data_IF_384141860539
#
_entry.id   IF_384141860539
#
_cell.length_a   1.000
_cell.length_b   1.000
_cell.length_c   1.000
_cell.angle_alpha   90.00
_cell.angle_beta   90.00
_cell.angle_gamma   90.00
#
_symmetry.space_group_name_H-M   'P 1'
#
loop_
_entity.id
_entity.type
_entity.pdbx_description
1 polymer ?
#
# COMPACT_ATOMS: atom_id res chain seq x y z
N UNK A 1 24.09 -7.28 -38.67
CA UNK A 1 22.96 -8.47 -37.95
C UNK A 1 23.00 -8.28 -36.32
N UNK A 2 22.45 -7.66 -35.22
CA UNK A 2 21.25 -7.44 -35.59
C UNK A 2 20.58 -7.53 -33.58
N UNK A 3 20.77 -6.45 -33.68
CA UNK A 3 20.73 -5.73 -31.59
C UNK A 3 19.11 -6.56 -31.38
N UNK A 4 19.40 -7.22 -30.48
CA UNK A 4 18.04 -7.38 -29.32
C UNK A 4 18.40 -7.00 -27.99
N UNK A 5 18.42 -5.84 -28.07
CA UNK A 5 17.88 -4.94 -26.67
C UNK A 5 16.26 -5.41 -26.14
N UNK A 6 16.34 -6.48 -25.54
CA UNK A 6 14.34 -6.60 -25.07
C UNK A 6 14.50 -5.46 -24.19
N UNK A 7 13.53 -4.40 -24.98
CA UNK A 7 13.14 -3.72 -24.03
C UNK A 7 11.87 -4.19 -22.86
N UNK A 8 11.42 -3.79 -21.95
CA UNK A 8 10.57 -3.64 -21.00
C UNK A 8 10.74 -3.29 -19.53
N UNK A 9 11.65 -2.75 -19.01
CA UNK A 9 11.88 -2.34 -17.52
C UNK A 9 11.93 -1.05 -17.08
N UNK A 10 10.82 -0.20 -17.92
CA UNK A 10 10.59 0.95 -16.95
C UNK A 10 9.18 0.88 -16.34
N UNK A 11 9.52 0.57 -14.87
CA UNK A 11 8.39 0.55 -14.15
C UNK A 11 9.00 0.54 -12.50
N UNK A 12 9.52 1.58 -12.15
CA UNK A 12 9.68 2.09 -10.71
C UNK A 12 10.93 1.13 -10.62
N UNK A 13 11.91 1.95 -10.23
CA UNK A 13 13.27 2.04 -9.29
C UNK A 13 13.04 1.54 -8.16
N UNK A 14 11.91 0.43 -7.28
CA UNK A 14 11.74 0.66 -5.85
C UNK A 14 12.94 0.68 -5.19
N UNK A 15 13.71 1.52 -4.11
CA UNK A 15 14.66 1.10 -3.48
C UNK A 15 14.56 -0.03 -2.85
N UNK A 16 15.83 -0.68 -2.46
CA UNK A 16 16.09 -2.37 -1.79
C UNK A 16 15.51 -2.01 -0.62
N UNK A 17 14.94 -2.88 -0.34
CA UNK A 17 14.49 -2.65 1.33
C UNK A 17 15.75 -3.32 2.29
N UNK A 18 15.59 -2.61 3.29
CA UNK A 18 16.61 -2.96 4.63
C UNK A 18 15.76 -4.59 4.82
N UNK A 19 16.93 -5.14 5.81
CA UNK A 19 16.34 -6.42 6.66
C UNK A 19 14.90 -5.29 7.81
N UNK A 20 13.76 -6.19 7.87
CA UNK A 20 13.04 -6.10 8.53
C UNK A 20 12.02 -4.53 8.17
N UNK A 21 12.22 -4.58 7.26
CA UNK A 21 10.73 -3.35 6.05
C UNK A 21 10.10 -4.57 5.37
N UNK A 22 8.46 -3.40 5.48
CA UNK A 22 7.29 -4.45 4.68
C UNK A 22 7.23 -2.61 3.55
N UNK A 23 7.20 -3.49 1.99
CA UNK A 23 6.42 -2.51 1.17
C UNK A 23 5.03 -3.05 0.16
N UNK A 24 4.26 -1.75 0.98
CA UNK A 24 3.16 -2.49 0.21
C UNK A 24 2.26 -1.23 -1.51
N UNK A 25 2.61 -1.98 -2.30
CA UNK A 25 2.23 -1.39 -3.61
C UNK A 25 1.00 -1.88 -4.23
N UNK A 26 0.29 -0.93 -4.30
CA UNK A 26 -1.17 -0.26 -4.97
C UNK A 26 -0.96 -0.45 -6.63
N UNK A 27 -1.15 -0.95 -7.47
CA UNK A 27 -1.73 -0.63 -8.36
C UNK A 27 -2.92 -0.58 -9.08
N UNK A 28 -3.53 -0.14 -10.01
CA UNK A 28 -4.64 -0.07 -10.64
C UNK A 28 -4.66 -0.17 -12.00
N UNK A 29 -6.24 0.14 -12.86
CA UNK A 29 -6.31 0.35 -14.13
C UNK A 29 -6.35 1.72 -13.89
N UNK A 30 -7.04 2.27 -15.67
CA UNK A 30 -7.23 3.68 -16.27
C UNK A 30 -8.45 4.31 -14.92
N UNK A 31 -9.35 3.25 -14.26
CA UNK A 31 -10.67 3.52 -13.47
C UNK A 31 -10.93 3.16 -12.48
N UNK A 32 -10.99 3.52 -11.38
CA UNK A 32 -11.22 4.46 -10.85
C UNK A 32 -9.82 5.57 -11.02
N UNK A 33 -10.24 7.20 -11.58
CA UNK A 33 -8.36 8.08 -11.87
C UNK A 33 -7.76 7.86 -10.16
N UNK A 34 -8.43 7.48 -9.66
CA UNK A 34 -7.85 7.50 -7.47
C UNK A 34 -8.38 6.48 -6.68
N UNK A 35 -7.34 6.09 -6.63
CA UNK A 35 -7.64 5.47 -5.49
C UNK A 35 -6.41 4.62 -4.36
N UNK A 36 -6.98 5.68 -3.27
CA UNK A 36 -5.87 5.66 -1.89
C UNK A 36 -5.30 4.46 -0.76
N UNK A 37 -4.41 4.55 -0.95
CA UNK A 37 -3.86 3.33 0.33
C UNK A 37 -3.48 3.93 1.47
N UNK A 38 -4.47 3.19 2.51
CA UNK A 38 -4.55 3.33 4.21
C UNK A 38 -3.78 2.18 4.72
N UNK A 39 -3.01 2.80 5.50
CA UNK A 39 -2.42 1.82 6.42
C UNK A 39 -2.53 2.73 7.96
N UNK A 40 -2.99 1.52 8.44
CA UNK A 40 -3.55 1.56 10.57
C UNK A 40 -2.39 0.55 10.98
N UNK A 41 -1.55 1.17 11.98
CA UNK A 41 -0.54 0.36 12.92
C UNK A 41 -0.05 0.88 14.31
N UNK A 42 0.67 -0.32 15.25
CA UNK A 42 1.14 0.18 16.37
C UNK A 42 1.94 1.69 16.04
N UNK A 43 1.75 2.92 17.13
CA UNK A 43 2.29 3.54 17.15
C UNK A 43 3.46 3.52 18.29
N UNK A 44 4.15 4.34 17.86
CA UNK A 44 5.88 4.07 19.04
C UNK A 44 5.14 4.72 20.58
N UNK A 45 3.95 5.73 20.37
CA UNK A 45 3.29 6.42 21.38
C UNK A 45 2.27 5.63 22.21
N UNK A 46 2.82 5.08 23.63
CA UNK A 46 1.73 4.37 24.39
C UNK A 46 0.65 4.17 23.85
N UNK A 47 -0.33 3.27 24.21
CA UNK A 47 -2.08 3.03 23.53
C UNK A 47 -2.40 4.22 22.56
N UNK A 48 -1.45 4.18 21.56
CA UNK A 48 -1.92 4.89 20.20
C UNK A 48 -1.92 4.07 18.59
N UNK A 49 -2.42 4.04 17.95
CA UNK A 49 -2.18 4.25 16.98
C UNK A 49 -2.10 4.85 15.34
N UNK A 50 -1.33 4.78 14.45
CA UNK A 50 -0.94 5.75 13.72
C UNK A 50 -1.68 5.47 12.45
N UNK A 51 -2.00 6.29 11.47
CA UNK A 51 -2.55 6.05 10.31
C UNK A 51 -1.36 6.70 9.22
N UNK A 52 -1.47 6.03 8.11
CA UNK A 52 -0.73 6.55 6.68
C UNK A 52 -1.48 6.58 5.33
N UNK A 53 -2.11 7.78 4.55
CA UNK A 53 -2.60 8.15 3.76
C UNK A 53 -2.34 9.35 3.21
N UNK A 54 -2.93 9.86 1.59
CA UNK A 54 -2.62 10.75 1.53
C UNK A 54 -2.78 11.89 2.09
N UNK A 55 -3.69 12.13 3.27
CA UNK A 55 -3.66 13.46 3.91
C UNK A 55 -2.67 13.71 5.16
N UNK A 56 -2.21 12.29 5.52
CA UNK A 56 -1.45 12.44 6.56
C UNK A 56 0.19 11.34 6.09
N UNK A 57 0.71 11.62 5.32
CA UNK A 57 1.67 10.99 4.18
C UNK A 57 2.79 10.32 5.24
N UNK A 58 2.93 10.17 6.46
CA UNK A 58 3.97 9.65 7.37
C UNK A 58 3.42 9.71 8.89
N UNK A 59 4.10 8.41 9.19
CA UNK A 59 3.89 8.59 10.93
C UNK A 59 5.88 8.30 11.45
N UNK A 60 5.78 9.90 12.03
CA UNK A 60 7.43 9.90 12.38
C UNK A 60 7.47 10.14 14.14
N UNK A 61 8.16 9.07 14.85
CA UNK A 61 7.85 9.37 15.82
C UNK A 61 9.54 9.73 17.24
N UNK A 62 9.99 10.60 17.91
CA UNK A 62 10.97 11.05 18.16
C UNK A 62 12.27 11.23 17.01
N UNK A 63 11.68 11.59 15.93
CA UNK A 63 12.64 12.08 14.99
C UNK A 63 12.87 10.31 13.82
N UNK A 64 12.34 9.44 14.30
CA UNK A 64 12.26 8.52 13.57
C UNK A 64 10.82 8.07 12.75
N UNK A 65 11.10 7.75 11.43
CA UNK A 65 9.87 7.31 10.50
C UNK A 65 9.49 5.58 10.34
N UNK A 66 8.79 5.86 10.80
CA UNK A 66 8.06 4.23 10.89
C UNK A 66 7.20 4.00 9.81
N UNK A 67 6.41 4.55 9.00
CA UNK A 67 5.82 4.54 8.34
C UNK A 67 5.38 5.61 7.23
N UNK A 68 5.61 5.16 5.61
CA UNK A 68 5.72 6.85 4.49
C UNK A 68 4.85 5.93 3.50
N UNK A 69 4.02 7.22 3.06
CA UNK A 69 3.59 7.26 2.00
C UNK A 69 4.27 7.76 0.77
N UNK A 70 5.11 6.92 -0.10
CA UNK A 70 6.51 7.45 -0.79
C UNK A 70 6.42 7.39 -1.94
N UNK A 71 5.22 7.03 -2.30
CA UNK A 71 4.70 7.63 -4.06
C UNK A 71 3.30 7.62 -3.93
N UNK A 72 2.78 8.73 -4.47
CA UNK A 72 1.42 8.88 -4.18
C UNK A 72 0.93 9.70 -5.46
N UNK A 73 -0.07 8.88 -6.20
CA UNK A 73 -0.54 8.75 -7.64
C UNK A 73 -2.58 8.88 -7.88
N UNK A 74 -2.34 10.49 -7.51
CA UNK A 74 -3.83 11.21 -8.14
C UNK A 74 -4.17 11.11 -9.72
N UNK A 75 -3.94 9.95 -10.21
CA UNK A 75 -4.34 10.31 -11.72
C UNK A 75 -3.75 8.92 -11.98
N UNK A 76 -5.10 8.03 -12.89
CA UNK A 76 -5.19 6.73 -13.30
C UNK A 76 -3.63 5.71 -13.50
N UNK A 77 -3.53 4.92 -13.51
CA UNK A 77 -2.87 3.19 -13.61
C UNK A 77 -1.25 3.38 -12.14
N UNK A 78 -2.37 4.29 -11.67
CA UNK A 78 -0.90 4.24 -9.95
C UNK A 78 0.49 4.29 -10.54
N UNK A 79 1.26 3.94 -9.48
CA UNK A 79 1.30 3.37 -8.55
C UNK A 79 1.06 4.46 -7.31
N UNK A 80 0.28 3.65 -5.90
CA UNK A 80 1.07 3.95 -4.50
C UNK A 80 1.62 3.12 -3.95
N UNK A 81 2.67 3.54 -3.44
CA UNK A 81 3.32 2.49 -2.42
C UNK A 81 3.46 3.30 -1.09
N UNK A 82 3.24 2.41 0.09
CA UNK A 82 3.47 2.28 1.33
C UNK A 82 5.13 1.73 1.78
N UNK A 83 5.86 2.24 2.36
CA UNK A 83 6.81 1.39 3.30
C UNK A 83 6.85 1.80 4.75
N UNK A 84 6.75 0.56 5.63
CA UNK A 84 7.40 0.22 7.01
C UNK A 84 8.45 0.13 7.32
N UNK A 85 9.03 1.27 8.01
CA UNK A 85 10.60 1.05 8.09
C UNK A 85 10.67 0.59 9.49
N UNK A 86 9.75 0.24 10.08
CA UNK A 86 10.03 0.47 11.63
C UNK A 86 8.80 -0.30 12.60
N UNK A 87 9.29 -1.74 12.48
CA UNK A 87 8.20 -2.60 12.49
C UNK A 87 7.57 -2.97 14.37
N UNK A 88 6.69 -2.57 15.11
CA UNK A 88 6.03 -2.78 16.47
C UNK A 88 5.53 -4.14 16.39
N UNK A 89 5.10 -4.82 17.37
CA UNK A 89 4.22 -5.74 17.79
C UNK A 89 3.02 -5.28 17.96
N UNK A 90 1.46 -6.09 17.32
CA UNK A 90 0.55 -5.61 17.04
C UNK A 90 -0.09 -5.48 15.28
N UNK A 91 -1.11 -5.46 15.28
CA UNK A 91 -1.81 -5.55 14.10
C UNK A 91 -2.20 -4.45 13.28
N UNK A 92 -1.50 -4.54 11.94
CA UNK A 92 -1.32 -3.79 10.73
C UNK A 92 -2.29 -3.84 10.35
N UNK A 93 -3.49 -2.90 9.68
CA UNK A 93 -3.91 -3.06 8.86
C UNK A 93 -4.23 -2.22 7.33
N UNK A 94 -4.17 -2.65 6.58
CA UNK A 94 -4.40 -2.12 5.30
C UNK A 94 -5.42 -2.34 4.28
N UNK A 95 -5.96 -0.96 3.86
CA UNK A 95 -6.46 -0.65 2.99
C UNK A 95 -6.81 0.19 1.90
N UNK A 96 -7.36 -0.50 0.40
CA UNK A 96 -7.70 0.63 -0.37
C UNK A 96 -9.08 1.40 -0.56
N UNK A 97 -9.03 3.00 -0.72
CA UNK A 97 -10.08 3.53 -0.64
C UNK A 97 -10.28 4.17 -2.17
N UNK A 98 -11.23 3.96 -2.45
CA UNK A 98 -11.74 4.41 -3.89
C UNK A 98 -12.16 6.03 -4.12
N UNK A 99 -11.46 7.46 -3.45
CA UNK A 99 -11.37 8.32 -3.71
C UNK A 99 -12.04 9.20 -4.51
N UNK A 100 -12.20 8.89 -5.85
CA UNK A 100 -12.63 9.67 -6.83
C UNK A 100 -14.09 9.20 -6.79
N UNK A 101 -14.81 8.16 -6.04
CA UNK A 101 -16.06 7.78 -6.35
C UNK A 101 -16.22 7.90 -4.57
N UNK A 102 -16.07 8.27 -3.93
CA UNK A 102 -15.74 8.23 -2.54
C UNK A 102 -17.60 8.62 -1.26
N UNK A 103 -18.37 9.42 -2.12
CA UNK A 103 -19.47 9.30 -1.92
C UNK A 103 -20.99 8.59 -2.19
N UNK A 104 -20.09 6.89 -2.86
CA UNK A 104 -21.05 6.29 -3.70
C UNK A 104 -21.42 4.85 -3.13
N UNK A 105 -21.82 4.65 -1.97
CA UNK A 105 -22.30 3.22 -1.64
C UNK A 105 -22.14 2.53 -2.14
N UNK A 106 -22.71 2.61 -3.20
CA UNK A 106 -23.35 1.07 -4.37
C UNK A 106 -22.17 1.09 -5.62
N UNK A 107 -21.11 2.07 -5.67
CA UNK A 107 -20.06 1.96 -6.79
C UNK A 107 -19.37 0.81 -7.23
N UNK A 108 -19.52 0.15 -8.06
CA UNK A 108 -18.84 -0.65 -8.65
C UNK A 108 -16.91 -0.78 -9.49
N UNK A 109 -17.21 1.27 -9.37
CA UNK A 109 -15.70 1.15 -10.14
C UNK A 109 -14.28 1.01 -9.37
N UNK A 110 -14.30 0.52 -7.89
CA UNK A 110 -13.26 -0.13 -7.01
C UNK A 110 -13.23 -2.06 -7.55
N UNK A 111 -14.16 -2.71 -7.61
CA UNK A 111 -14.45 -3.81 -8.06
C UNK A 111 -14.21 -4.11 -9.06
N UNK A 112 -14.09 -3.29 -10.10
CA UNK A 112 -13.56 -3.30 -11.69
C UNK A 112 -12.60 -1.98 -11.93
N UNK A 113 -11.47 -2.05 -11.56
CA UNK A 113 -10.32 -1.18 -11.17
C UNK A 113 -8.99 -2.57 -11.52
N UNK A 114 -9.41 -3.59 -11.90
CA UNK A 114 -8.00 -4.09 -11.84
C UNK A 114 -6.81 -4.11 -10.94
N UNK A 115 -7.53 -3.51 -9.44
CA UNK A 115 -6.32 -3.05 -8.51
C UNK A 115 -5.88 -4.48 -7.64
N UNK A 116 -4.55 -4.37 -7.86
CA UNK A 116 -3.43 -5.33 -7.25
C UNK A 116 -2.59 -4.63 -5.81
N UNK A 117 -2.62 -5.77 -4.99
CA UNK A 117 -1.51 -5.06 -4.01
C UNK A 117 -1.00 -6.33 -3.78
N UNK A 118 0.61 -5.79 -4.01
CA UNK A 118 1.59 -6.88 -3.57
C UNK A 118 2.43 -6.39 -1.95
N UNK A 119 2.45 -7.08 -1.33
CA UNK A 119 3.21 -7.08 -0.23
C UNK A 119 4.79 -7.83 -0.35
N UNK A 120 6.11 -6.56 0.03
CA UNK A 120 6.63 -7.28 -0.18
C UNK A 120 8.04 -7.01 0.97
N UNK A 121 8.67 -8.20 1.13
CA UNK A 121 8.73 -8.29 2.87
C UNK A 121 10.71 -8.92 2.98
N UNK A 122 11.23 -7.53 3.36
CA UNK A 122 13.05 -7.78 2.99
C UNK A 122 13.45 -7.85 1.55
N UNK A 123 12.45 -6.93 0.31
CA UNK A 123 13.02 -7.27 -0.78
C UNK A 123 12.46 -8.36 -1.61
N UNK A 124 11.45 -9.56 -0.26
CA UNK A 124 10.65 -10.94 -1.21
C UNK A 124 9.57 -10.68 -1.82
N UNK A 125 8.63 -10.96 -2.67
CA UNK A 125 7.44 -10.69 -2.64
C UNK A 125 6.73 -11.88 -1.87
N UNK A 126 6.18 -11.37 -0.67
CA UNK A 126 5.54 -11.96 0.12
C UNK A 126 3.90 -12.47 0.12
N UNK A 127 3.25 -11.52 -0.72
CA UNK A 127 1.66 -12.07 -1.05
C UNK A 127 1.45 -11.11 -1.62
N UNK A 128 0.33 -11.49 -3.28
CA UNK A 128 -0.40 -10.79 -3.82
C UNK A 128 -1.94 -10.42 -3.54
N UNK A 129 -2.78 -9.38 -3.57
CA UNK A 129 -4.35 -9.87 -3.60
C UNK A 129 -4.91 -9.04 -4.71
N UNK A 130 -5.59 -9.38 -5.53
CA UNK A 130 -6.48 -8.66 -6.19
C UNK A 130 -7.48 -8.49 -5.64
N UNK A 131 -8.37 -6.93 -6.22
CA UNK A 131 -9.65 -6.70 -6.21
C UNK A 131 -10.87 -7.62 -5.74
N UNK A 132 -12.02 -7.57 -4.79
CA UNK A 132 -12.85 -8.75 -5.21
C UNK A 132 -13.86 -7.95 -6.26
N UNK A 133 -13.98 -8.76 -7.31
CA UNK A 133 -14.99 -8.53 -8.23
C UNK A 133 -16.38 -8.70 -7.76
N UNK A 134 -17.28 -7.67 -8.49
CA UNK A 134 -18.69 -7.56 -8.34
C UNK A 134 -18.93 -7.22 -7.04
N UNK A 135 -18.47 -6.43 -6.35
CA UNK A 135 -18.83 -5.61 -4.99
C UNK A 135 -19.19 -4.68 -4.74
N UNK A 136 -20.18 -3.78 -4.64
CA UNK A 136 -20.50 -2.09 -4.52
C UNK A 136 -19.57 -2.01 -3.30
N UNK A 137 -19.28 -0.60 -3.40
CA UNK A 137 -18.86 0.17 -2.35
C UNK A 137 -17.33 1.04 -2.46
N UNK A 138 -16.87 1.99 -1.77
CA UNK A 138 -15.69 2.55 -2.04
C UNK A 138 -14.33 1.79 -1.11
N UNK A 139 -14.54 0.75 -0.32
CA UNK A 139 -13.82 0.63 0.40
C UNK A 139 -13.28 -0.74 0.46
N UNK A 140 -11.74 -1.12 0.07
CA UNK A 140 -11.62 -2.68 0.52
C UNK A 140 -10.43 -2.57 1.28
N UNK A 141 -10.78 -3.69 2.37
CA UNK A 141 -9.90 -4.02 3.51
C UNK A 141 -9.12 -5.44 2.91
N UNK A 142 -7.94 -5.06 2.30
CA UNK A 142 -6.94 -5.78 1.85
C UNK A 142 -6.03 -7.05 2.44
N UNK A 143 -5.88 -6.63 4.23
CA UNK A 143 -5.24 -7.72 4.79
C UNK A 143 -5.16 -6.81 6.32
N UNK A 144 -4.85 -8.17 7.27
CA UNK A 144 -4.52 -7.79 8.58
C UNK A 144 -3.71 -8.92 8.55
N UNK A 145 -2.19 -7.86 9.51
CA UNK A 145 -0.83 -8.49 9.85
C UNK A 145 -0.53 -8.27 10.95
N UNK A 146 -0.49 -9.48 11.68
CA UNK A 146 -0.40 -9.58 13.19
C UNK A 146 1.03 -9.91 13.28
N UNK A 147 2.05 -8.90 13.28
CA UNK A 147 3.51 -9.08 13.71
C UNK A 147 3.65 -9.22 15.27
N UNK A 148 4.36 -10.63 15.59
CA UNK A 148 4.64 -10.53 17.21
C UNK A 148 6.55 -10.89 17.11
N UNK A 149 6.83 -9.88 17.31
CA UNK A 149 8.54 -9.88 17.56
C UNK A 149 8.70 -10.58 18.94
N UNK A 150 9.82 -11.66 18.65
CA UNK A 150 10.28 -12.47 19.48
C UNK A 150 11.00 -11.55 20.88
N UNK A 151 10.96 -11.29 21.88
CA UNK A 151 11.17 -10.97 22.70
C UNK A 151 12.80 -12.10 22.95
N UNK A 152 13.90 -11.47 22.49
CA UNK A 152 15.16 -12.07 22.49
C UNK A 152 15.80 -12.54 24.09
#
# INVERSE_FOLDING_TARGET
MGGTTQQGQNGTVTPNLSQNEIRIVLTWGSSPSDLDSHLEGPAAAANKRFYVYYGNRSYTYSGITYAALDQDKVTGFGPETITISQLLTGTYRYSVHNYSHRTSANDLTLSNSNAQVRVYVNNALYKTFNVPSNQGGTLWTVLWMRLQIPLL
#
